data_IF_337835437752
#
_entry.id   IF_337835437752
#
_cell.length_a   1.000
_cell.length_b   1.000
_cell.length_c   1.000
_cell.angle_alpha   90.00
_cell.angle_beta   90.00
_cell.angle_gamma   90.00
#
_symmetry.space_group_name_H-M   'P 1'
#
loop_
_entity.id
_entity.type
_entity.pdbx_description
1 polymer ?
#
# COMPACT_ATOMS: atom_id res chain seq x y z
N UNK A 1 11.99 28.93 12.39
CA UNK A 1 11.44 27.92 12.80
C UNK A 1 10.65 27.17 12.08
N UNK A 2 10.32 27.76 10.46
CA UNK A 2 9.62 27.09 9.53
C UNK A 2 10.17 25.74 8.95
N UNK A 3 11.70 26.24 8.83
CA UNK A 3 12.49 25.19 8.21
C UNK A 3 12.69 23.71 8.98
N UNK A 4 12.19 23.95 10.34
CA UNK A 4 12.76 22.47 11.52
C UNK A 4 11.44 21.30 11.22
N UNK A 5 10.40 22.43 11.15
CA UNK A 5 9.08 21.54 11.22
C UNK A 5 8.97 21.04 10.05
N UNK A 6 9.28 21.31 8.52
CA UNK A 6 9.36 20.90 7.42
C UNK A 6 10.24 19.94 7.31
N UNK A 7 11.47 20.21 7.56
CA UNK A 7 12.45 18.73 7.45
C UNK A 7 11.94 17.73 8.49
N UNK A 8 11.04 17.77 9.57
CA UNK A 8 10.88 16.79 10.19
C UNK A 8 9.13 16.04 9.50
N UNK A 9 8.60 17.11 9.01
CA UNK A 9 7.44 16.14 8.45
C UNK A 9 8.29 15.51 7.42
N UNK A 10 8.62 16.19 6.14
CA UNK A 10 9.38 15.23 4.95
C UNK A 10 10.26 14.21 5.28
N UNK A 11 10.76 14.17 6.65
CA UNK A 11 11.52 12.94 6.90
C UNK A 11 10.74 11.78 7.48
N UNK A 12 9.16 12.54 7.95
CA UNK A 12 8.02 11.37 8.56
C UNK A 12 7.61 10.45 7.16
N UNK A 13 7.50 11.45 6.02
CA UNK A 13 6.61 11.23 4.87
C UNK A 13 7.68 10.25 4.66
N UNK A 14 8.76 10.02 4.49
CA UNK A 14 9.76 8.97 3.83
C UNK A 14 10.11 8.05 4.96
N UNK A 15 9.69 7.92 5.88
CA UNK A 15 9.94 6.65 7.06
C UNK A 15 8.56 6.43 6.46
N UNK A 16 7.59 6.61 6.20
CA UNK A 16 6.17 6.07 6.46
C UNK A 16 6.85 5.28 5.02
N UNK A 17 6.74 6.06 4.00
CA UNK A 17 6.96 4.94 2.62
C UNK A 17 8.20 4.36 2.77
N UNK A 18 9.16 4.22 3.35
CA UNK A 18 9.89 3.02 3.48
C UNK A 18 9.52 1.67 4.46
N UNK A 19 8.81 2.43 5.58
CA UNK A 19 8.03 1.44 6.27
C UNK A 19 7.16 0.27 5.02
N UNK A 20 6.43 1.38 4.07
CA UNK A 20 5.21 0.87 3.17
C UNK A 20 6.21 -0.49 2.50
N UNK A 21 6.98 0.14 1.83
CA UNK A 21 7.62 -0.54 0.99
C UNK A 21 8.52 -2.08 1.32
N UNK A 22 8.84 -1.96 2.57
CA UNK A 22 8.92 -2.83 3.61
C UNK A 22 7.96 -3.99 3.94
N UNK A 23 6.74 -3.69 4.24
CA UNK A 23 5.34 -4.07 4.18
C UNK A 23 5.49 -5.22 2.79
N UNK A 24 4.85 -4.02 2.12
CA UNK A 24 4.80 -5.08 0.55
C UNK A 24 5.41 -6.50 0.71
N UNK A 25 7.30 -5.66 0.50
CA UNK A 25 8.33 -7.16 0.58
C UNK A 25 8.06 -7.85 0.98
N UNK A 26 7.35 -7.87 2.49
CA UNK A 26 7.17 -8.98 3.49
C UNK A 26 6.06 -10.05 3.32
N UNK A 27 5.01 -8.88 2.52
CA UNK A 27 3.56 -9.85 2.43
C UNK A 27 3.99 -10.83 1.33
N UNK A 28 4.97 -10.75 -0.08
CA UNK A 28 5.17 -10.61 -0.97
C UNK A 28 5.68 -11.84 -0.36
N UNK A 29 6.64 -12.12 0.33
CA UNK A 29 7.71 -13.33 0.83
C UNK A 29 6.93 -13.98 1.73
N UNK A 30 5.74 -14.08 2.67
CA UNK A 30 4.83 -14.55 3.23
C UNK A 30 4.10 -15.39 2.21
N UNK A 31 3.76 -14.78 1.27
CA UNK A 31 2.38 -15.03 0.13
C UNK A 31 3.24 -16.28 -0.78
N UNK A 32 4.51 -16.00 -1.17
CA UNK A 32 5.70 -16.77 -1.82
C UNK A 32 5.91 -18.52 -0.89
N UNK A 33 5.67 -18.18 0.59
CA UNK A 33 5.21 -19.82 1.52
C UNK A 33 4.12 -20.10 1.34
N UNK A 34 3.17 -19.38 1.43
CA UNK A 34 1.53 -19.78 1.40
C UNK A 34 0.67 -18.85 0.55
N UNK A 35 0.38 -19.22 -0.54
CA UNK A 35 -0.52 -18.36 -1.48
C UNK A 35 -1.91 -18.47 -0.80
N UNK A 36 -2.84 -19.55 0.00
CA UNK A 36 -3.53 -19.55 0.46
C UNK A 36 -4.19 -18.77 1.50
N UNK A 37 -3.38 -18.20 2.16
CA UNK A 37 -3.54 -17.30 3.39
C UNK A 37 -3.54 -15.98 2.94
N UNK A 38 -4.71 -15.52 3.18
CA UNK A 38 -4.84 -13.92 3.55
C UNK A 38 -4.07 -13.15 4.35
N UNK A 39 -3.38 -12.31 3.57
CA UNK A 39 -2.74 -11.33 4.38
C UNK A 39 -3.07 -9.52 4.21
N UNK A 40 -3.21 -9.16 4.82
CA UNK A 40 -3.20 -7.55 5.17
C UNK A 40 -2.67 -6.42 6.17
N UNK A 41 -1.75 -5.35 5.07
CA UNK A 41 -0.97 -4.74 6.24
C UNK A 41 -1.65 -3.27 6.29
N UNK A 42 -0.56 -2.41 6.61
CA UNK A 42 -0.99 -1.04 7.35
C UNK A 42 0.01 -0.35 7.94
N UNK A 43 0.68 0.87 7.08
CA UNK A 43 2.07 1.11 7.34
C UNK A 43 2.12 2.19 8.28
N UNK A 44 3.09 2.90 8.97
CA UNK A 44 3.52 4.10 9.92
C UNK A 44 4.71 4.73 10.11
N UNK A 45 4.44 5.82 10.62
CA UNK A 45 6.24 6.41 11.03
C UNK A 45 7.21 5.39 11.47
N UNK A 46 6.86 4.60 12.40
CA UNK A 46 7.78 3.51 13.32
C UNK A 46 7.62 1.88 12.91
N UNK A 47 7.10 1.52 11.45
CA UNK A 47 7.10 0.36 11.18
C UNK A 47 5.75 -0.20 10.57
N UNK A 48 4.69 -1.01 10.25
CA UNK A 48 3.78 -1.57 9.88
C UNK A 48 3.14 -2.75 10.64
N UNK A 49 1.95 -2.93 10.70
CA UNK A 49 1.01 -3.86 11.14
C UNK A 49 0.59 -4.89 9.99
N UNK A 50 0.59 -6.00 10.32
CA UNK A 50 0.30 -7.04 9.53
C UNK A 50 -0.45 -7.96 10.09
N UNK A 51 -1.78 -7.95 9.21
CA UNK A 51 -3.06 -8.81 9.95
C UNK A 51 -2.97 -10.03 9.09
N UNK A 52 -2.95 -11.34 9.22
CA UNK A 52 -2.77 -12.65 8.80
C UNK A 52 -2.41 -14.11 9.90
N UNK A 53 -2.63 -15.28 9.80
CA UNK A 53 -2.40 -16.05 10.20
C UNK A 53 -0.77 -16.60 10.35
N UNK A 54 -0.30 -15.90 10.77
CA UNK A 54 1.37 -15.72 11.12
C UNK A 54 1.80 -15.58 11.90
N UNK A 55 3.29 -16.41 12.35
CA UNK A 55 4.03 -15.98 13.79
C UNK A 55 4.72 -15.17 13.65
N UNK A 56 5.38 -14.28 14.68
CA UNK A 56 6.22 -13.47 14.84
C UNK A 56 7.59 -14.08 14.63
N UNK A 57 8.04 -15.35 14.72
CA UNK A 57 9.38 -15.78 13.64
C UNK A 57 8.72 -15.61 12.49
N UNK A 58 7.89 -16.29 11.43
CA UNK A 58 7.71 -16.16 10.24
C UNK A 58 7.98 -14.73 9.67
N UNK A 59 7.41 -13.86 10.45
CA UNK A 59 7.09 -12.04 10.14
C UNK A 59 8.52 -12.02 10.51
N UNK A 60 9.17 -11.98 11.11
CA UNK A 60 10.58 -11.09 10.81
C UNK A 60 11.85 -12.07 10.29
N UNK A 61 11.64 -13.31 9.78
CA UNK A 61 12.44 -14.04 8.77
C UNK A 61 12.31 -13.73 7.46
N UNK A 62 10.79 -13.25 7.03
CA UNK A 62 9.92 -12.77 6.10
C UNK A 62 10.43 -10.98 5.57
N UNK A 63 10.74 -10.53 6.70
CA UNK A 63 10.66 -8.84 6.52
C UNK A 63 12.45 -9.03 6.82
N UNK A 64 13.30 -9.47 7.39
CA UNK A 64 14.67 -9.76 7.27
C UNK A 64 15.25 -10.47 5.51
N UNK A 65 14.59 -10.89 5.37
CA UNK A 65 14.79 -11.41 3.89
C UNK A 65 14.26 -10.58 2.87
N UNK A 66 12.96 -9.54 3.00
CA UNK A 66 13.01 -8.71 2.39
C UNK A 66 13.68 -7.99 2.47
N UNK A 67 14.49 -7.19 3.68
CA UNK A 67 15.56 -6.07 3.42
C UNK A 67 16.57 -6.57 2.86
N UNK A 68 16.94 -7.82 2.69
CA UNK A 68 18.49 -8.36 2.08
C UNK A 68 18.06 -8.07 0.55
N UNK A 69 17.11 -8.61 -0.28
CA UNK A 69 16.52 -8.73 -1.51
C UNK A 69 16.12 -7.42 -1.90
N UNK A 70 15.82 -6.66 -0.83
CA UNK A 70 15.47 -5.28 -2.18
C UNK A 70 16.72 -4.23 -1.89
N UNK A 71 17.99 -4.45 -0.75
CA UNK A 71 19.10 -4.02 -0.78
C UNK A 71 19.78 -4.74 -2.25
N UNK A 72 19.69 -6.14 -2.30
CA UNK A 72 20.15 -6.48 -3.87
C UNK A 72 19.62 -6.24 -4.67
N UNK A 73 19.06 -5.41 -4.96
CA UNK A 73 18.18 -4.46 -6.15
C UNK A 73 16.75 -5.24 -6.66
N UNK A 74 16.62 -5.97 -6.17
CA UNK A 74 14.84 -5.88 -6.00
C UNK A 74 13.87 -5.30 -5.54
N UNK A 75 13.89 -3.91 -5.89
CA UNK A 75 13.03 -3.38 -5.54
C UNK A 75 11.40 -2.92 -6.18
N UNK A 76 11.31 -4.16 -6.89
CA UNK A 76 9.68 -4.23 -7.30
C UNK A 76 9.09 -5.01 -6.45
N UNK A 77 9.63 -5.38 -4.66
CA UNK A 77 9.15 -6.02 -3.79
C UNK A 77 8.22 -4.76 -3.12
N UNK A 78 9.15 -3.58 -3.48
CA UNK A 78 8.34 -2.39 -2.51
C UNK A 78 6.69 -1.91 -3.43
N UNK A 79 6.44 -2.30 -3.95
CA UNK A 79 5.14 -2.24 -4.59
C UNK A 79 4.01 -3.46 -5.31
N UNK A 80 2.76 -3.39 -4.57
CA UNK A 80 1.87 -5.02 -3.73
C UNK A 80 0.64 -4.33 -5.04
N UNK A 81 0.00 -5.59 -5.91
CA UNK A 81 -1.06 -5.15 -6.46
C UNK A 81 -2.14 -5.02 -5.58
N UNK A 82 -2.63 -5.40 -4.67
CA UNK A 82 -3.27 -5.44 -3.71
C UNK A 82 -2.96 -4.02 -2.57
N UNK A 83 -2.55 -2.96 -2.75
CA UNK A 83 -2.49 -1.32 -2.22
C UNK A 83 -3.67 -0.99 -2.31
N UNK A 84 -4.25 -0.60 -1.33
CA UNK A 84 -4.92 0.61 -1.35
C UNK A 84 -4.60 1.46 -2.31
N UNK A 85 -3.68 2.42 -2.51
CA UNK A 85 -3.12 3.54 -3.74
C UNK A 85 -3.77 2.89 -4.82
N UNK A 86 -3.70 1.39 -4.97
CA UNK A 86 -3.88 1.03 -6.43
C UNK A 86 -6.01 1.20 -6.46
N UNK A 87 -6.48 0.76 -5.45
CA UNK A 87 -7.73 0.70 -5.52
C UNK A 87 -8.02 1.83 -5.37
N UNK A 88 -7.57 2.79 -4.89
CA UNK A 88 -8.04 4.50 -4.56
C UNK A 88 -7.69 5.31 -5.90
N UNK A 89 -6.63 5.17 -7.08
CA UNK A 89 -6.45 5.84 -8.12
C UNK A 89 -7.26 5.09 -9.19
N UNK A 90 -7.96 2.97 -9.16
CA UNK A 90 -8.91 3.23 -9.94
C UNK A 90 -10.38 3.56 -9.92
N UNK A 91 -10.72 3.71 -8.47
CA UNK A 91 -11.95 4.36 -7.76
C UNK A 91 -12.17 5.14 -8.29
N UNK A 92 -11.02 6.22 -8.29
CA UNK A 92 -10.45 7.99 -9.01
C UNK A 92 -11.48 7.46 -10.06
N UNK A 93 -10.55 7.26 -10.94
CA UNK A 93 -10.57 7.56 -12.30
C UNK A 93 -11.76 6.76 -13.19
N UNK A 94 -11.80 5.67 -12.64
CA UNK A 94 -13.09 5.11 -13.13
C UNK A 94 -14.81 5.83 -13.02
N UNK A 95 -14.87 6.63 -11.93
CA UNK A 95 -16.15 6.87 -11.44
C UNK A 95 -16.12 8.59 -12.09
N UNK A 96 -14.78 9.19 -11.69
CA UNK A 96 -14.46 10.93 -12.40
C UNK A 96 -14.96 10.54 -14.08
N UNK A 97 -14.02 9.54 -14.83
CA UNK A 97 -14.14 9.75 -15.91
C UNK A 97 -15.62 8.95 -16.62
N UNK A 98 -16.68 8.32 -15.45
CA UNK A 98 -17.64 7.81 -15.79
C UNK A 98 -18.46 9.08 -15.82
N UNK A 99 -17.94 9.72 -14.67
CA UNK A 99 -18.59 11.52 -14.57
C UNK A 99 -19.38 12.32 -15.85
N UNK A 100 -17.66 12.64 -16.13
CA UNK A 100 -17.31 13.09 -17.44
C UNK A 100 -18.15 12.73 -18.57
N UNK A 101 -17.70 11.25 -19.00
CA UNK A 101 -18.69 10.64 -19.77
C UNK A 101 -20.21 10.99 -19.84
N UNK A 102 -20.74 10.89 -18.69
CA UNK A 102 -22.50 11.32 -18.62
C UNK A 102 -22.65 12.44 -19.07
N UNK A 103 -21.73 13.79 -18.81
CA UNK A 103 -22.00 14.91 -18.40
C UNK A 103 -21.76 15.46 -20.23
N UNK A 104 -20.84 14.81 -20.80
CA UNK A 104 -20.94 15.30 -22.32
C UNK A 104 -22.01 14.89 -23.19
N UNK A 105 -23.06 14.08 -23.15
CA UNK A 105 -23.84 14.08 -23.71
C UNK A 105 -25.58 15.02 -23.63
N UNK A 106 -24.80 15.74 -22.60
CA UNK A 106 -25.68 16.95 -22.89
C UNK A 106 -27.22 16.62 -21.77
N UNK A 107 -28.08 17.97 -21.38
CA UNK A 107 -29.07 17.92 -20.46
C UNK A 107 -30.23 17.09 -20.90
N UNK A 108 -30.45 17.16 -22.83
CA UNK A 108 -31.67 16.81 -22.98
C UNK A 108 -31.29 15.07 -23.42
N UNK A 109 -29.91 14.59 -23.54
CA UNK A 109 -30.12 13.52 -23.34
C UNK A 109 -30.62 12.24 -22.88
N UNK A 110 -30.87 11.21 -23.68
CA UNK A 110 -31.85 9.93 -23.07
C UNK A 110 -31.10 9.43 -21.89
N UNK A 111 -31.50 8.76 -21.10
CA UNK A 111 -31.24 7.73 -20.29
C UNK A 111 -29.89 6.94 -20.27
N UNK A 112 -29.97 6.51 -21.36
CA UNK A 112 -29.65 5.39 -21.63
C UNK A 112 -28.17 5.52 -22.64
N UNK A 113 -28.81 7.18 -23.49
CA UNK A 113 -26.92 7.53 -24.00
C UNK A 113 -26.04 8.32 -22.73
N UNK A 114 -26.63 8.61 -21.74
CA UNK A 114 -26.00 9.22 -20.28
C UNK A 114 -25.28 7.53 -19.76
N UNK A 115 -26.03 6.30 -19.53
CA UNK A 115 -25.36 5.63 -19.39
C UNK A 115 -24.48 4.84 -19.69
N UNK A 116 -24.33 4.61 -21.09
CA UNK A 116 -23.82 4.30 -22.44
C UNK A 116 -22.32 4.91 -22.00
N UNK A 117 -22.56 6.11 -21.98
CA UNK A 117 -21.33 7.24 -22.26
C UNK A 117 -20.45 7.34 -21.19
N UNK A 118 -21.34 6.58 -19.92
CA UNK A 118 -20.51 6.88 -18.37
C UNK A 118 -20.55 5.24 -18.36
N UNK A 119 -20.19 4.50 -19.04
CA UNK A 119 -19.72 3.36 -18.86
C UNK A 119 -18.35 2.94 -19.88
N UNK A 120 -18.53 3.61 -20.99
CA UNK A 120 -17.59 3.94 -21.84
C UNK A 120 -16.69 4.41 -21.53
N UNK A 121 -16.54 5.69 -20.44
CA UNK A 121 -15.48 6.39 -20.34
C UNK A 121 -14.52 5.77 -18.72
N UNK A 122 -15.91 5.13 -17.86
CA UNK A 122 -15.39 4.64 -16.98
C UNK A 122 -14.60 3.67 -16.91
N UNK A 123 -14.71 2.43 -18.25
CA UNK A 123 -13.75 1.30 -19.24
C UNK A 123 -12.50 2.19 -19.41
N UNK A 124 -12.39 3.07 -19.67
CA UNK A 124 -11.57 4.33 -19.88
C UNK A 124 -10.62 4.22 -18.71
N UNK A 125 -11.19 5.02 -18.00
CA UNK A 125 -10.69 5.44 -16.92
C UNK A 125 -9.98 4.16 -16.11
N UNK A 126 -10.27 2.78 -15.90
CA UNK A 126 -10.29 1.36 -15.07
C UNK A 126 -9.01 1.31 -16.04
N UNK A 127 -8.78 1.27 -17.83
CA UNK A 127 -7.63 1.18 -18.54
C UNK A 127 -6.37 2.04 -17.92
N UNK A 128 -6.78 2.94 -17.58
CA UNK A 128 -5.73 4.05 -17.68
C UNK A 128 -5.32 3.91 -16.08
N UNK A 129 -6.34 3.54 -15.11
CA UNK A 129 -5.95 3.13 -13.74
C UNK A 129 -4.72 1.47 -13.38
N UNK A 130 -5.02 1.27 -14.67
CA UNK A 130 -4.35 -0.19 -14.63
C UNK A 130 -2.73 -0.20 -14.03
N UNK A 131 -1.73 0.62 -15.41
CA UNK A 131 -0.63 0.88 -15.18
C UNK A 131 -0.23 2.24 -13.95
N UNK A 132 -1.32 3.25 -14.35
CA UNK A 132 -1.19 4.72 -13.42
C UNK A 132 -0.81 4.03 -11.78
N UNK A 133 -2.09 3.18 -11.11
CA UNK A 133 -2.35 2.72 -9.33
C UNK A 133 -0.52 2.61 -8.87
N UNK A 134 -0.32 1.53 -9.60
CA UNK A 134 1.63 0.65 -9.31
C UNK A 134 2.20 1.86 -9.35
N UNK A 135 2.78 2.78 -10.60
CA UNK A 135 3.33 3.76 -11.00
C UNK A 135 3.21 4.71 -9.87
N UNK A 136 2.07 5.28 -9.27
CA UNK A 136 2.07 6.10 -7.92
C UNK A 136 2.41 5.58 -6.97
N UNK A 137 1.98 4.54 -6.74
CA UNK A 137 2.76 3.57 -5.40
C UNK A 137 4.03 3.70 -5.42
N UNK A 138 4.42 3.29 -6.37
CA UNK A 138 6.27 3.61 -6.43
C UNK A 138 6.85 4.88 -6.35
N UNK A 139 6.33 5.62 -6.76
CA UNK A 139 6.83 6.76 -6.33
C UNK A 139 6.31 7.89 -5.25
N UNK A 140 5.01 7.86 -4.43
CA UNK A 140 4.18 8.53 -3.91
C UNK A 140 4.08 7.89 -3.21
N UNK A 141 3.64 6.62 -2.80
CA UNK A 141 3.51 5.99 -1.20
C UNK A 141 4.16 5.02 -0.93
N UNK A 142 5.19 4.35 -1.74
CA UNK A 142 6.43 3.27 -1.09
C UNK A 142 7.81 3.78 -1.32
N UNK A 143 8.37 3.41 -1.16
CA UNK A 143 10.18 3.77 -1.46
C UNK A 143 10.58 2.11 -1.21
N UNK A 144 11.79 2.29 -2.38
CA UNK A 144 12.51 0.47 -2.22
C UNK A 144 13.94 0.65 -1.52
N UNK A 145 13.99 2.08 -1.11
CA UNK A 145 15.35 2.15 -0.22
C UNK A 145 15.47 1.70 0.83
N UNK A 146 16.10 0.89 1.37
CA UNK A 146 16.21 -0.38 2.35
C UNK A 146 17.67 0.27 3.16
N UNK A 147 18.33 0.84 2.70
CA UNK A 147 19.37 1.39 3.49
C UNK A 147 19.54 1.69 4.83
N UNK A 148 20.68 0.67 5.74
CA UNK A 148 20.41 0.97 7.24
C UNK A 148 19.54 0.38 7.42
N UNK A 149 17.90 -0.32 7.34
CA UNK A 149 16.58 -0.90 7.95
C UNK A 149 16.70 -2.29 8.48
N UNK A 150 16.79 -2.42 9.98
CA UNK A 150 16.18 -3.07 10.23
C UNK A 150 15.13 -3.34 11.27
N UNK A 151 14.64 -4.43 11.79
CA UNK A 151 13.36 -4.85 12.02
C UNK A 151 13.56 -4.96 14.09
N UNK A 152 13.67 -3.84 14.42
CA UNK A 152 13.62 -3.53 15.94
C UNK A 152 12.64 -5.10 17.02
N UNK A 153 11.77 -4.99 16.47
CA UNK A 153 10.77 -5.79 17.55
C UNK A 153 9.62 -6.39 16.60
N UNK A 154 9.18 -7.33 17.01
CA UNK A 154 8.06 -8.22 16.54
C UNK A 154 7.05 -8.49 17.30
N UNK A 155 5.95 -7.92 17.42
CA UNK A 155 5.23 -8.16 18.76
C UNK A 155 3.67 -8.48 18.01
N UNK A 156 2.80 -9.38 18.92
CA UNK A 156 2.01 -9.08 18.79
C UNK A 156 0.69 -8.12 19.48
N UNK A 157 0.07 -7.25 18.21
CA UNK A 157 -0.64 -6.16 18.79
C UNK A 157 -2.18 -6.44 18.98
N UNK A 158 -2.72 -6.31 20.21
CA UNK A 158 -3.82 -6.75 20.67
C UNK A 158 -4.43 -5.31 19.54
N UNK A 159 -5.59 -5.26 19.01
CA UNK A 159 -6.11 -4.46 18.36
C UNK A 159 -7.47 -3.89 19.56
N UNK A 160 -6.86 -2.55 19.55
CA UNK A 160 -7.73 -1.70 20.19
C UNK A 160 -9.09 -1.02 19.69
N UNK A 161 -10.20 -1.37 19.90
CA UNK A 161 -11.36 0.23 19.64
C UNK A 161 -11.63 -0.36 18.17
N UNK A 162 -12.63 -0.14 17.12
CA UNK A 162 -13.21 0.07 16.53
C UNK A 162 -13.04 -0.72 14.84
N UNK A 163 -11.18 -0.82 15.15
CA UNK A 163 -10.82 -1.05 13.89
C UNK A 163 -10.14 -2.60 14.31
N UNK A 164 -11.52 -3.38 15.43
CA UNK A 164 -10.48 -4.74 15.23
C UNK A 164 -10.81 -5.82 14.39
N UNK A 165 -10.09 -6.44 13.85
CA UNK A 165 -9.66 -7.42 12.52
C UNK A 165 -10.81 -8.38 12.96
N UNK A 166 -11.04 -9.26 11.87
CA UNK A 166 -12.24 -10.17 12.26
C UNK A 166 -12.15 -11.38 13.56
N UNK A 167 -12.58 -11.72 14.10
CA UNK A 167 -12.88 -12.02 15.41
C UNK A 167 -11.45 -13.70 15.14
N UNK A 168 -10.81 -14.29 14.12
CA UNK A 168 -9.73 -15.45 14.09
C UNK A 168 -8.49 -14.86 13.37
N UNK A 169 -8.19 -13.11 13.27
CA UNK A 169 -7.06 -12.45 12.47
C UNK A 169 -5.87 -11.98 13.83
N UNK A 170 -5.13 -12.96 13.43
CA UNK A 170 -3.97 -12.45 14.34
C UNK A 170 -3.28 -10.83 13.89
N UNK A 171 -2.85 -9.97 14.42
CA UNK A 171 -2.52 -8.68 14.03
C UNK A 171 -1.03 -8.77 14.82
N UNK A 172 0.05 -8.65 13.90
CA UNK A 172 1.63 -7.82 14.35
C UNK A 172 1.43 -6.39 13.98
N UNK A 173 2.39 -5.95 14.85
CA UNK A 173 3.14 -4.95 14.55
C UNK A 173 5.16 -5.07 14.38
N UNK A 174 5.26 -4.98 13.26
CA UNK A 174 6.49 -4.78 12.84
C UNK A 174 7.17 -3.65 13.52
N UNK A 175 8.04 -3.48 14.39
CA UNK A 175 8.85 -2.55 14.64
C UNK A 175 9.89 -1.96 13.43
N UNK A 176 10.56 -1.01 12.88
CA UNK A 176 11.76 -0.58 12.21
C UNK A 176 12.63 0.88 12.78
N UNK A 177 13.33 -0.09 12.48
CA UNK A 177 14.59 1.60 12.62
C UNK A 177 15.47 1.14 11.54
N UNK A 178 15.85 2.66 11.14
CA UNK A 178 16.34 2.80 10.06
C UNK A 178 17.45 3.46 11.13
N UNK A 179 18.74 3.13 10.23
CA UNK A 179 19.98 3.81 11.14
C UNK A 179 20.05 5.73 10.52
N UNK A 180 20.80 6.55 11.17
CA UNK A 180 20.77 7.44 10.54
C UNK A 180 22.51 7.57 9.76
N UNK A 181 22.16 7.69 8.57
CA UNK A 181 23.22 8.13 7.56
C UNK A 181 23.92 9.63 8.23
#
# INVERSE_FOLDING_TARGET
MHNARLSSVTGMIFTIRRNHGLEHATVHLLAEADRSRPLAGYSGPRGFYLIGRCTAEEIRAAAERAIQRMQAGEGWLAVHPGCGTNLATSSLLTSGLAGIGAALVGRKARWTDRVGNALTFGMLGAVIAHPLGPWLQAHATTSADMRGARIADVRRAQPGGLNAPPRNAIVHFVETAFDRD
#
